data_IF_905785348055
#
_entry.id   IF_905785348055
#
_cell.length_a   1.000
_cell.length_b   1.000
_cell.length_c   1.000
_cell.angle_alpha   90.00
_cell.angle_beta   90.00
_cell.angle_gamma   90.00
#
_symmetry.space_group_name_H-M   'P 1'
#
loop_
_entity.id
_entity.type
_entity.pdbx_description
1 polymer ?
#
# COMPACT_ATOMS: atom_id res chain seq x y z
N UNK A 1 11.24 37.87 -31.69
CA UNK A 1 9.82 37.07 -31.92
C UNK A 1 10.24 35.91 -31.40
N UNK A 2 11.26 34.90 -32.56
CA UNK A 2 11.31 33.44 -32.46
C UNK A 2 11.67 33.07 -30.55
N UNK A 3 12.38 33.92 -30.04
CA UNK A 3 12.48 33.33 -28.28
C UNK A 3 11.40 33.67 -27.95
N UNK A 4 10.41 34.67 -27.77
CA UNK A 4 9.14 34.83 -27.29
C UNK A 4 8.31 33.71 -27.81
N UNK A 5 8.47 33.23 -28.71
CA UNK A 5 7.59 32.22 -29.05
C UNK A 5 7.90 30.57 -28.72
N UNK A 6 9.22 30.25 -28.17
CA UNK A 6 9.74 29.61 -27.56
C UNK A 6 9.56 29.85 -25.88
N UNK A 7 9.34 30.79 -25.47
CA UNK A 7 9.17 30.61 -23.95
C UNK A 7 7.83 30.41 -23.90
N UNK A 8 7.18 30.91 -24.33
CA UNK A 8 5.61 30.97 -24.55
C UNK A 8 5.29 29.53 -24.99
N UNK A 9 5.24 28.39 -25.84
CA UNK A 9 5.40 27.25 -26.09
C UNK A 9 6.11 25.82 -24.89
N UNK A 10 7.11 26.42 -24.35
CA UNK A 10 7.88 26.34 -23.12
C UNK A 10 7.12 26.14 -21.65
N UNK A 11 6.37 27.70 -21.79
CA UNK A 11 5.57 27.41 -20.49
C UNK A 11 4.35 26.95 -20.99
N UNK A 12 3.59 26.76 -21.93
CA UNK A 12 2.18 25.84 -22.25
C UNK A 12 2.47 24.50 -21.90
N UNK A 13 3.86 24.08 -22.29
CA UNK A 13 4.26 22.45 -22.17
C UNK A 13 4.20 22.29 -20.32
N UNK A 14 4.87 23.00 -19.74
CA UNK A 14 4.80 23.00 -18.22
C UNK A 14 3.65 22.94 -17.74
N UNK A 15 2.45 24.03 -18.43
CA UNK A 15 1.16 24.10 -17.76
C UNK A 15 0.41 22.65 -17.74
N UNK A 16 0.64 22.08 -18.99
CA UNK A 16 -0.53 20.85 -20.02
C UNK A 16 -0.10 19.27 -19.22
N UNK A 17 1.07 19.38 -18.54
CA UNK A 17 1.74 18.57 -17.01
C UNK A 17 0.67 18.07 -15.59
N UNK A 18 -0.39 17.88 -15.84
CA UNK A 18 -1.29 17.98 -14.58
C UNK A 18 -0.71 16.76 -13.90
N UNK A 19 -1.22 16.75 -12.62
CA UNK A 19 -0.94 16.02 -11.83
C UNK A 19 -1.44 14.44 -11.99
N UNK A 20 -0.13 13.35 -12.03
CA UNK A 20 -0.29 12.08 -12.69
C UNK A 20 -0.50 11.34 -11.59
N UNK A 21 -1.70 11.26 -10.69
CA UNK A 21 -2.04 10.19 -9.13
C UNK A 21 -2.39 9.28 -9.94
N UNK A 22 -1.00 8.12 -9.38
CA UNK A 22 -1.22 6.79 -9.37
C UNK A 22 -2.11 6.71 -8.71
N UNK A 23 -3.74 5.96 -9.33
CA UNK A 23 -4.32 5.93 -8.15
C UNK A 23 -5.54 4.58 -8.46
N UNK A 24 -4.83 3.61 -8.88
CA UNK A 24 -5.47 2.28 -8.83
C UNK A 24 -5.22 1.57 -7.21
N UNK A 25 -6.25 2.11 -6.56
CA UNK A 25 -6.14 1.12 -5.82
C UNK A 25 -6.27 -0.16 -5.98
N UNK A 26 -5.46 -0.69 -5.15
CA UNK A 26 -4.77 -2.55 -4.74
C UNK A 26 -6.07 -3.38 -5.13
N UNK A 27 -5.74 -3.90 -6.38
CA UNK A 27 -7.16 -4.98 -6.29
C UNK A 27 -7.17 -6.01 -5.06
N UNK A 28 -8.42 -5.95 -4.75
CA UNK A 28 -8.43 -7.03 -3.33
C UNK A 28 -8.05 -8.16 -3.31
N UNK A 29 -7.48 -8.56 -1.66
CA UNK A 29 -5.98 -9.39 -1.84
C UNK A 29 -6.54 -10.52 -0.61
N UNK A 30 -6.50 -11.54 -0.97
CA UNK A 30 -6.88 -12.54 0.16
C UNK A 30 -5.85 -12.82 0.26
N UNK A 31 -5.47 -12.71 1.81
CA UNK A 31 -3.83 -12.91 2.83
C UNK A 31 -4.28 -13.58 3.97
N UNK A 32 -3.52 -14.56 4.76
CA UNK A 32 -3.49 -15.98 5.24
C UNK A 32 -2.27 -15.62 5.78
N UNK A 33 -2.47 -14.85 7.54
CA UNK A 33 -1.29 -14.74 8.29
C UNK A 33 -1.37 -16.39 9.16
N UNK A 34 -0.02 -16.80 9.07
CA UNK A 34 0.25 -17.97 10.09
C UNK A 34 0.97 -17.32 11.11
N UNK A 35 0.63 -17.74 12.47
CA UNK A 35 1.24 -17.36 13.50
C UNK A 35 1.04 -19.00 14.46
N UNK A 36 2.40 -18.92 14.75
CA UNK A 36 2.86 -20.26 15.69
C UNK A 36 4.02 -19.93 16.67
N UNK A 37 3.48 -18.99 17.70
CA UNK A 37 4.49 -18.36 18.58
C UNK A 37 3.78 -18.18 19.58
N UNK A 38 3.91 -18.46 21.11
CA UNK A 38 3.85 -17.53 22.33
C UNK A 38 4.36 -16.48 23.01
N UNK A 39 5.68 -16.18 22.36
CA UNK A 39 6.14 -15.09 22.14
C UNK A 39 5.45 -13.94 22.18
N UNK A 40 5.24 -13.03 22.88
CA UNK A 40 4.47 -11.91 22.71
C UNK A 40 4.90 -10.95 22.15
N UNK A 41 6.94 -10.64 21.80
CA UNK A 41 7.38 -9.83 20.95
C UNK A 41 7.05 -10.06 19.43
N UNK A 42 6.97 -11.26 19.07
CA UNK A 42 6.43 -12.16 18.24
C UNK A 42 4.95 -11.99 17.75
N UNK A 43 4.32 -12.17 18.51
CA UNK A 43 2.55 -11.99 18.27
C UNK A 43 2.30 -10.32 17.98
N UNK A 44 3.17 -9.49 18.77
CA UNK A 44 3.13 -8.50 18.16
C UNK A 44 3.52 -7.57 16.94
N UNK A 45 4.94 -8.88 16.32
CA UNK A 45 5.37 -8.13 15.57
C UNK A 45 4.24 -8.40 14.53
N UNK A 46 3.67 -9.95 14.13
CA UNK A 46 2.91 -10.30 13.42
C UNK A 46 1.85 -9.24 13.36
N UNK A 47 1.16 -8.76 14.19
CA UNK A 47 0.23 -8.03 14.51
C UNK A 47 0.47 -6.99 13.84
N UNK A 48 1.72 -5.91 13.92
CA UNK A 48 2.23 -4.93 13.25
C UNK A 48 2.36 -5.43 11.76
N UNK A 49 2.88 -6.65 11.47
CA UNK A 49 3.17 -6.68 10.12
C UNK A 49 1.59 -6.51 8.85
N UNK A 50 0.54 -7.05 9.71
CA UNK A 50 -0.54 -7.27 9.17
C UNK A 50 -0.92 -5.95 9.03
N UNK A 51 -0.88 -5.01 10.20
CA UNK A 51 -2.04 -3.69 10.03
C UNK A 51 -0.77 -2.68 9.16
N UNK A 52 0.47 -2.80 8.99
CA UNK A 52 0.79 -2.60 7.80
C UNK A 52 0.29 -2.52 6.19
N UNK A 53 0.04 -4.15 6.43
CA UNK A 53 -0.39 -4.61 5.09
C UNK A 53 -2.35 -4.09 4.66
N UNK A 54 -2.26 -3.79 5.93
CA UNK A 54 -3.95 -3.48 5.55
C UNK A 54 -4.12 -1.79 5.32
N UNK A 55 -3.12 -1.11 6.26
CA UNK A 55 -2.75 0.11 5.63
C UNK A 55 -2.66 0.79 4.22
N UNK A 56 -2.33 -0.46 4.02
CA UNK A 56 -1.16 0.25 2.51
C UNK A 56 -2.58 -0.15 1.69
N UNK A 57 -3.40 -1.62 1.64
CA UNK A 57 -4.29 -1.98 0.86
C UNK A 57 -5.34 -0.97 0.87
N UNK A 58 -5.59 -0.29 2.08
CA UNK A 58 -6.83 0.62 2.50
C UNK A 58 -8.25 -0.36 2.39
N UNK A 59 -9.47 0.54 2.75
CA UNK A 59 -10.29 -0.32 3.25
C UNK A 59 -11.23 -0.87 2.16
N UNK A 60 -11.43 -2.55 1.94
CA UNK A 60 -12.17 -2.80 1.27
C UNK A 60 -11.39 -3.87 0.39
N UNK A 61 -9.88 -3.69 0.30
CA UNK A 61 -9.52 -4.45 -0.43
C UNK A 61 -8.25 -5.28 0.00
N UNK A 62 -8.70 -5.95 0.83
CA UNK A 62 -8.43 -7.53 1.79
C UNK A 62 -9.52 -8.11 2.50
N UNK A 63 -9.43 -9.40 2.26
CA UNK A 63 -9.72 -10.35 2.81
C UNK A 63 -8.60 -11.20 4.00
N UNK A 64 -9.00 -11.13 5.14
CA UNK A 64 -7.71 -11.65 6.03
C UNK A 64 -8.36 -12.65 6.81
N UNK A 65 -7.41 -13.46 7.05
CA UNK A 65 -7.36 -14.88 7.84
C UNK A 65 -5.93 -15.01 8.94
N UNK A 66 -6.04 -15.04 10.01
CA UNK A 66 -5.00 -15.26 10.96
C UNK A 66 -5.35 -16.91 11.13
N UNK A 67 -4.48 -17.38 10.55
CA UNK A 67 -4.26 -18.86 11.16
C UNK A 67 -3.30 -19.16 12.87
N UNK A 68 -3.84 -19.69 13.90
CA UNK A 68 -3.47 -19.54 14.86
C UNK A 68 -2.84 -21.25 14.34
N UNK A 69 -1.53 -21.59 14.56
CA UNK A 69 -1.50 -23.23 14.60
C UNK A 69 -0.13 -23.51 15.25
N UNK A 70 0.07 -24.34 15.73
CA UNK A 70 1.36 -24.91 16.55
C UNK A 70 1.09 -25.47 18.11
N UNK A 71 2.08 -26.03 18.58
CA UNK A 71 1.89 -26.84 19.94
C UNK A 71 1.76 -25.81 21.15
N UNK A 72 2.21 -23.88 20.69
CA UNK A 72 2.48 -23.08 21.07
C UNK A 72 0.81 -22.19 21.11
N UNK A 73 -0.19 -22.96 20.73
CA UNK A 73 -1.30 -22.33 20.29
C UNK A 73 -2.45 -23.14 21.15
N UNK A 74 -2.83 -22.69 22.85
CA UNK A 74 -3.62 -22.62 23.70
C UNK A 74 -4.73 -22.22 23.20
#
# INVERSE_FOLDING_TARGET
MQQFLATVVFAMAFFSAGPTFAKTPYAKQKIVYHVNYLNMKRSIGARRNAQNHLNTLGQGNHEVRFVLHGNEVE
#
